data_IF_619681884311
#
_entry.id   IF_619681884311
#
_cell.length_a   1.000
_cell.length_b   1.000
_cell.length_c   1.000
_cell.angle_alpha   90.00
_cell.angle_beta   90.00
_cell.angle_gamma   90.00
#
_symmetry.space_group_name_H-M   'P 1'
#
loop_
_entity.id
_entity.type
_entity.pdbx_description
1 polymer ?
#
# COMPACT_ATOMS: atom_id res chain seq x y z
N UNK A 1 -3.13 -2.11 5.07
CA UNK A 1 -4.18 -0.67 5.37
C UNK A 1 -3.02 0.26 5.83
N UNK A 2 -3.80 1.81 5.71
CA UNK A 2 -2.74 2.91 6.27
C UNK A 2 -3.07 3.58 7.56
N UNK A 3 -1.72 3.90 8.46
CA UNK A 3 -2.67 4.09 9.87
C UNK A 3 -2.91 5.81 9.65
N UNK A 4 -3.80 5.86 10.54
CA UNK A 4 -3.98 7.64 10.55
C UNK A 4 -3.11 8.16 11.26
N UNK A 5 -2.21 9.05 11.56
CA UNK A 5 -1.95 10.29 11.84
C UNK A 5 -2.12 11.38 12.79
N UNK A 6 -1.52 12.03 13.61
CA UNK A 6 -1.18 13.14 13.98
C UNK A 6 -0.15 14.23 13.20
N UNK A 7 -1.07 15.47 13.19
CA UNK A 7 0.09 16.23 11.91
C UNK A 7 1.49 16.36 12.40
N UNK A 8 1.79 16.42 11.77
CA UNK A 8 3.68 16.54 11.83
C UNK A 8 4.37 17.09 11.12
N UNK A 9 3.56 17.37 9.94
CA UNK A 9 4.44 18.65 8.76
C UNK A 9 4.61 17.94 7.94
N UNK A 10 4.95 16.30 7.68
CA UNK A 10 5.31 15.61 6.61
C UNK A 10 3.72 14.67 6.06
N UNK A 11 4.10 14.33 4.31
CA UNK A 11 3.27 13.38 4.07
C UNK A 11 3.86 11.93 4.52
N UNK A 12 4.36 11.77 4.92
CA UNK A 12 4.96 10.12 5.61
C UNK A 12 3.63 9.16 5.80
N UNK A 13 3.24 8.35 5.83
CA UNK A 13 2.27 7.97 5.86
C UNK A 13 3.17 6.14 6.53
N UNK A 14 2.09 5.28 7.28
CA UNK A 14 2.93 4.28 7.31
C UNK A 14 1.91 3.29 7.10
N UNK A 15 1.92 1.87 6.47
CA UNK A 15 1.53 0.89 5.67
C UNK A 15 1.55 0.16 6.67
N UNK A 16 0.45 -0.65 7.08
CA UNK A 16 0.26 -1.93 7.39
C UNK A 16 0.37 -2.69 6.63
N UNK A 17 0.96 -4.05 6.38
CA UNK A 17 1.36 -5.07 5.62
C UNK A 17 1.41 -6.44 5.76
N UNK A 18 0.88 -6.80 7.20
CA UNK A 18 0.88 -7.91 7.91
C UNK A 18 -0.07 -8.95 7.46
N UNK A 19 -1.46 -8.90 6.71
CA UNK A 19 -2.24 -9.47 6.67
C UNK A 19 -2.27 -8.82 4.95
N UNK A 20 -1.25 -8.36 4.32
CA UNK A 20 -1.02 -8.56 2.63
C UNK A 20 -0.88 -9.61 2.68
N UNK A 21 -2.17 -9.79 1.38
CA UNK A 21 -2.44 -11.19 0.78
C UNK A 21 -2.39 -10.41 -1.52
N UNK A 22 -2.62 -11.95 -1.70
CA UNK A 22 -2.54 -11.71 -3.37
C UNK A 22 -3.97 -12.59 -3.83
N UNK A 23 -5.02 -11.99 -3.92
CA UNK A 23 -6.19 -12.40 -4.46
C UNK A 23 -5.93 -12.77 -5.90
N UNK A 24 -7.10 -13.63 -6.73
CA UNK A 24 -6.89 -13.91 -7.70
C UNK A 24 -5.53 -15.05 -8.44
N UNK A 25 -4.84 -15.21 -7.44
CA UNK A 25 -3.97 -15.82 -8.52
C UNK A 25 -4.27 -17.38 -7.84
N UNK A 26 -3.56 -18.27 -9.62
CA UNK A 26 -4.47 -19.44 -9.64
C UNK A 26 -3.63 -20.51 -8.67
N UNK A 27 -4.68 -21.15 -8.27
CA UNK A 27 -4.17 -22.31 -7.69
C UNK A 27 -3.06 -23.20 -8.10
N UNK A 28 -1.77 -23.62 -7.40
CA UNK A 28 -0.69 -24.20 -7.47
C UNK A 28 0.67 -22.99 -8.72
N UNK A 29 0.26 -21.87 -9.12
CA UNK A 29 0.98 -20.72 -9.55
C UNK A 29 1.98 -20.09 -8.38
N UNK A 30 3.25 -19.80 -8.80
CA UNK A 30 4.16 -19.33 -8.11
C UNK A 30 4.24 -17.85 -8.15
N UNK A 31 3.39 -16.72 -7.18
CA UNK A 31 3.33 -15.78 -7.46
C UNK A 31 3.43 -15.46 -5.51
N UNK A 32 4.19 -14.34 -5.78
CA UNK A 32 4.60 -13.64 -4.35
C UNK A 32 4.73 -12.38 -4.94
N UNK A 33 4.15 -11.57 -3.62
CA UNK A 33 3.65 -10.05 -3.41
C UNK A 33 5.14 -9.50 -2.67
N UNK A 34 5.76 -8.76 -3.16
CA UNK A 34 7.24 -7.81 -2.36
C UNK A 34 6.62 -6.89 -2.07
N UNK A 35 7.36 -6.93 -0.80
CA UNK A 35 6.45 -5.90 0.02
C UNK A 35 7.86 -4.94 0.70
N UNK A 36 9.31 -5.04 0.51
CA UNK A 36 10.20 -4.51 1.02
C UNK A 36 10.62 -3.69 0.76
N UNK A 37 10.04 -2.73 -0.48
CA UNK A 37 10.20 -1.32 -0.85
C UNK A 37 9.14 -0.30 -0.87
N UNK A 38 8.08 -1.64 0.03
CA UNK A 38 6.92 -0.57 -0.05
C UNK A 38 7.05 0.73 0.78
N UNK A 39 6.38 1.59 0.47
CA UNK A 39 6.12 2.81 0.99
C UNK A 39 4.73 3.39 0.25
N UNK A 40 4.45 4.54 1.76
CA UNK A 40 3.03 5.65 1.10
C UNK A 40 3.25 6.90 1.77
N UNK A 41 2.67 7.63 1.32
CA UNK A 41 2.70 8.77 1.31
C UNK A 41 0.84 9.48 1.31
N UNK A 42 0.36 10.26 1.59
CA UNK A 42 -0.56 11.35 1.65
C UNK A 42 -0.23 12.58 0.35
N UNK A 43 -1.35 13.07 -0.24
CA UNK A 43 -1.09 14.07 -0.91
C UNK A 43 -0.27 15.14 -0.59
N UNK A 44 -0.92 15.35 0.83
CA UNK A 44 -0.39 16.85 1.01
C UNK A 44 -0.38 16.36 2.99
N UNK A 45 0.23 17.50 3.92
CA UNK A 45 0.54 16.97 5.21
C UNK A 45 -0.93 17.39 5.72
N UNK A 46 -1.76 18.32 5.21
CA UNK A 46 -2.79 18.88 5.98
C UNK A 46 -4.07 18.22 6.90
N UNK A 47 -3.80 18.18 7.90
CA UNK A 47 -5.43 17.29 8.92
C UNK A 47 -6.36 17.74 7.83
N UNK A 48 -7.17 16.78 7.86
CA UNK A 48 -8.28 15.95 7.18
C UNK A 48 -8.59 14.56 7.65
N UNK A 49 -10.18 14.19 7.08
CA UNK A 49 -10.46 12.81 7.35
C UNK A 49 -10.97 12.50 5.82
N UNK A 50 -10.64 10.82 5.65
CA UNK A 50 -10.56 9.88 4.46
C UNK A 50 -9.72 10.61 3.15
N UNK A 51 -8.21 11.30 3.64
CA UNK A 51 -7.10 11.51 2.84
C UNK A 51 -6.33 10.58 2.14
N UNK A 52 -6.33 10.91 0.69
CA UNK A 52 -6.24 9.70 -0.21
C UNK A 52 -4.22 9.07 0.02
N UNK A 53 -3.78 7.88 -0.04
CA UNK A 53 -2.35 7.51 0.27
C UNK A 53 -2.30 6.95 -1.26
N UNK A 54 -0.81 7.65 -1.72
CA UNK A 54 -0.67 6.29 -2.50
C UNK A 54 0.91 5.69 -1.78
N UNK A 55 0.69 4.28 -2.54
CA UNK A 55 1.04 3.49 -2.25
C UNK A 55 2.35 3.15 -3.14
N UNK A 56 3.91 3.00 -3.10
CA UNK A 56 4.85 3.02 -3.99
C UNK A 56 5.66 1.32 -3.64
N UNK A 57 6.21 1.03 -4.36
CA UNK A 57 7.57 -0.30 -4.37
C UNK A 57 6.74 -1.60 -3.95
N UNK A 58 5.46 -1.83 -4.20
CA UNK A 58 5.13 -3.65 -4.24
C UNK A 58 5.10 -3.49 -5.32
N UNK A 59 5.62 -4.73 -5.92
CA UNK A 59 5.62 -5.73 -6.51
C UNK A 59 5.53 -7.19 -6.98
N UNK A 60 5.71 -7.56 -7.90
CA UNK A 60 5.60 -9.39 -7.85
C UNK A 60 6.58 -10.22 -8.18
N UNK A 61 6.70 -10.94 -7.55
CA UNK A 61 7.98 -11.80 -8.12
C UNK A 61 7.11 -13.48 -7.73
N UNK A 62 8.31 -14.19 -8.32
CA UNK A 62 7.85 -15.93 -8.69
C UNK A 62 7.83 -16.03 -9.94
N UNK A 63 8.18 -17.43 -9.91
CA UNK A 63 8.12 -17.76 -11.63
C UNK A 63 6.78 -17.35 -12.79
N UNK A 64 5.78 -17.40 -11.93
CA UNK A 64 4.82 -17.23 -12.74
C UNK A 64 4.18 -15.47 -12.93
N UNK A 65 4.88 -14.40 -11.93
CA UNK A 65 4.51 -13.38 -11.53
C UNK A 65 4.16 -12.44 -13.38
N UNK A 66 4.92 -12.95 -14.32
CA UNK A 66 5.14 -12.00 -15.50
C UNK A 66 3.64 -12.51 -16.23
N UNK A 67 2.50 -13.18 -15.25
CA UNK A 67 1.26 -13.57 -15.87
C UNK A 67 0.62 -12.14 -15.28
N UNK A 68 1.13 -11.71 -14.44
CA UNK A 68 0.27 -11.02 -13.18
C UNK A 68 0.41 -9.74 -13.36
N UNK A 69 -0.31 -8.55 -13.10
CA UNK A 69 -0.47 -7.07 -12.92
C UNK A 69 -1.21 -6.88 -11.61
N UNK A 70 -0.18 -6.22 -10.77
CA UNK A 70 -1.04 -5.63 -9.42
C UNK A 70 -2.18 -4.37 -9.74
N UNK A 71 -3.20 -4.43 -8.67
CA UNK A 71 -3.93 -3.51 -9.32
C UNK A 71 -3.68 -2.58 -8.28
N UNK A 72 -4.01 -1.17 -8.67
CA UNK A 72 -4.07 -0.05 -7.87
C UNK A 72 -4.70 -0.27 -6.73
N UNK A 73 -4.17 0.42 -5.82
CA UNK A 73 -4.56 0.62 -4.28
C UNK A 73 -5.56 1.80 -3.81
N UNK A 74 -6.39 1.58 -3.49
CA UNK A 74 -7.10 2.74 -2.93
C UNK A 74 -7.18 2.59 -1.72
N UNK A 75 -6.33 3.48 -0.66
CA UNK A 75 -6.14 3.12 0.63
C UNK A 75 -6.06 5.04 1.28
N UNK A 76 -7.11 4.96 2.14
CA UNK A 76 -7.51 6.25 2.57
C UNK A 76 -7.07 6.53 4.09
N UNK A 77 -6.81 7.30 4.99
CA UNK A 77 -6.63 7.77 6.72
C UNK A 77 -6.57 8.93 6.73
N UNK A 78 -6.78 9.06 7.76
CA UNK A 78 -7.02 10.28 8.38
C UNK A 78 -5.70 10.78 9.08
N UNK A 79 -5.39 12.58 8.85
CA UNK A 79 -4.27 13.57 9.48
C UNK A 79 -4.78 14.30 10.48
N UNK A 80 -5.12 14.32 11.99
CA UNK A 80 -5.81 14.56 12.86
C UNK A 80 -4.65 15.70 13.62
N UNK A 81 -5.24 16.86 14.40
CA UNK A 81 -4.81 17.59 14.83
C UNK A 81 -3.84 17.66 16.38
#
# INVERSE_FOLDING_TARGET
TVEDKVYDGTTDATLNLEDAALEGVVDGEDVVLVTTEAAAAFADPEVGEGKPVTVTGLSLSGAQSANYMLADLVLTADITA
#
